data_IF_015411273522
#
_entry.id   IF_015411273522
#
_cell.length_a   1.000
_cell.length_b   1.000
_cell.length_c   1.000
_cell.angle_alpha   90.00
_cell.angle_beta   90.00
_cell.angle_gamma   90.00
#
_symmetry.space_group_name_H-M   'P 1'
#
loop_
_entity.id
_entity.type
_entity.pdbx_description
1 polymer ?
#
# COMPACT_ATOMS: atom_id res chain seq x y z
N UNK A 1 9.36 -20.14 3.21
CA UNK A 1 8.65 -18.56 2.12
C UNK A 1 9.48 -17.24 2.59
N UNK A 2 10.00 -16.85 1.85
CA UNK A 2 10.47 -15.20 1.87
C UNK A 2 9.19 -14.45 2.28
N UNK A 3 8.99 -14.11 3.46
CA UNK A 3 7.98 -12.91 3.35
C UNK A 3 8.60 -11.63 2.24
N UNK A 4 7.45 -11.43 1.63
CA UNK A 4 7.26 -10.25 0.66
C UNK A 4 7.76 -9.13 1.32
N UNK A 5 8.32 -8.29 1.01
CA UNK A 5 8.21 -7.22 1.90
C UNK A 5 7.27 -6.25 1.96
N UNK A 6 6.65 -6.02 2.81
CA UNK A 6 5.16 -4.78 3.08
C UNK A 6 5.37 -3.81 2.61
N UNK A 7 6.17 -3.23 3.70
CA UNK A 7 6.52 -1.51 2.96
C UNK A 7 8.16 -1.26 3.30
N UNK A 8 8.53 -0.19 2.33
CA UNK A 8 10.06 0.52 2.68
C UNK A 8 9.98 1.67 2.71
N UNK A 9 10.50 1.36 4.40
CA UNK A 9 10.83 3.57 4.83
C UNK A 9 12.26 3.75 4.46
N UNK A 10 11.98 4.91 3.84
CA UNK A 10 13.50 5.36 3.06
C UNK A 10 13.54 7.09 3.95
N UNK A 11 13.94 6.92 5.10
CA UNK A 11 14.81 8.16 5.47
C UNK A 11 15.43 9.44 4.62
N UNK A 12 16.72 9.01 4.09
CA UNK A 12 16.97 9.86 3.48
C UNK A 12 16.45 10.59 1.79
N UNK A 13 15.24 9.82 1.36
CA UNK A 13 14.23 10.74 0.27
C UNK A 13 12.79 10.83 1.13
N UNK A 14 12.94 11.00 2.04
CA UNK A 14 11.41 11.24 3.38
C UNK A 14 10.39 10.40 2.01
N UNK A 15 11.09 9.12 1.87
CA UNK A 15 9.53 8.55 1.54
C UNK A 15 8.93 6.74 2.13
N UNK A 16 8.09 6.48 1.73
CA UNK A 16 7.33 5.39 1.93
C UNK A 16 7.13 4.81 0.71
N UNK A 17 7.14 3.16 0.38
CA UNK A 17 6.27 2.81 -0.85
C UNK A 17 5.85 1.46 0.16
N UNK A 18 4.44 1.13 -0.23
CA UNK A 18 3.76 -0.10 -0.12
C UNK A 18 3.62 -1.12 -0.89
N UNK A 19 4.49 -2.26 -0.80
CA UNK A 19 4.51 -2.84 -2.29
C UNK A 19 3.43 -3.90 -2.63
N UNK A 20 2.44 -3.97 -1.76
CA UNK A 20 1.41 -4.55 -2.23
C UNK A 20 0.31 -4.07 -2.98
N UNK A 21 0.66 -2.50 -2.92
CA UNK A 21 -0.42 -2.02 -4.49
C UNK A 21 0.88 -1.20 -5.34
N UNK A 22 1.79 -1.00 -4.95
CA UNK A 22 3.08 0.02 -5.55
C UNK A 22 3.09 1.08 -5.17
N UNK A 23 2.43 1.81 -4.17
CA UNK A 23 1.92 3.09 -3.57
C UNK A 23 3.39 3.93 -2.96
N UNK A 24 3.76 5.32 -3.64
CA UNK A 24 4.92 5.72 -3.33
C UNK A 24 4.22 7.05 -2.21
N UNK A 25 4.01 7.54 -0.88
CA UNK A 25 4.41 8.67 -0.53
C UNK A 25 5.85 9.44 -0.52
N UNK A 26 6.05 10.68 -0.36
CA UNK A 26 7.00 11.60 -0.59
C UNK A 26 7.18 11.97 0.86
N UNK A 27 6.58 12.13 1.82
CA UNK A 27 5.74 12.63 3.25
C UNK A 27 5.97 11.66 4.63
N UNK A 28 7.20 10.83 4.48
CA UNK A 28 7.46 10.21 5.78
C UNK A 28 7.71 10.90 6.92
N UNK A 29 7.77 11.79 7.11
CA UNK A 29 7.40 12.73 8.33
C UNK A 29 5.90 12.37 8.56
N UNK A 30 5.02 12.93 7.93
CA UNK A 30 3.51 12.62 8.71
C UNK A 30 3.20 11.38 8.38
N UNK A 31 3.30 10.24 7.68
CA UNK A 31 3.19 8.91 7.70
C UNK A 31 3.73 8.47 9.24
N UNK A 32 4.94 8.74 9.55
CA UNK A 32 5.30 8.09 11.15
C UNK A 32 4.39 9.48 12.02
N UNK A 33 3.94 9.93 12.05
CA UNK A 33 3.20 11.26 13.07
C UNK A 33 1.36 10.49 12.65
N UNK A 34 1.15 9.18 11.55
CA UNK A 34 0.11 8.88 11.72
C UNK A 34 -0.86 9.24 10.31
N UNK A 35 -0.73 10.33 9.88
CA UNK A 35 -1.13 10.17 8.49
C UNK A 35 -0.74 9.09 7.17
N UNK A 36 -1.82 8.14 7.85
CA UNK A 36 -1.93 6.87 6.98
C UNK A 36 -3.16 6.47 6.20
N UNK A 37 -4.38 7.25 6.60
CA UNK A 37 -5.51 7.03 5.65
C UNK A 37 -5.53 6.81 3.97
N UNK A 38 -4.48 7.61 3.56
CA UNK A 38 -3.92 7.28 2.17
C UNK A 38 -3.65 5.87 2.09
N UNK A 39 -2.95 5.26 2.67
CA UNK A 39 -2.21 3.79 2.40
C UNK A 39 -3.92 2.90 2.60
N UNK A 40 -4.02 2.87 3.98
CA UNK A 40 -5.59 2.36 4.28
C UNK A 40 -7.12 2.54 2.87
N UNK A 41 -6.70 3.72 2.53
CA UNK A 41 -7.38 3.55 1.84
C UNK A 41 -7.85 2.53 0.27
N UNK A 42 -6.46 3.30 -0.24
CA UNK A 42 -6.08 2.40 -1.37
C UNK A 42 -5.92 1.20 -1.73
N UNK A 43 -5.37 0.40 0.19
CA UNK A 43 -5.07 -0.91 -0.04
C UNK A 43 -6.35 -1.72 0.06
N UNK A 44 -7.25 -1.19 1.06
CA UNK A 44 -9.09 -1.30 1.15
C UNK A 44 -9.30 -1.23 -0.63
N UNK A 45 -9.48 -0.42 -1.43
CA UNK A 45 -9.96 -0.29 -2.77
C UNK A 45 -9.17 -1.41 -3.28
N UNK A 46 -8.13 -1.59 -3.71
CA UNK A 46 -7.38 -2.91 -3.95
C UNK A 46 -7.30 -4.46 -3.52
N UNK A 47 -8.35 -4.28 -2.24
CA UNK A 47 -8.36 -5.52 -1.91
C UNK A 47 -10.05 -6.22 -2.29
N UNK A 48 -11.00 -4.98 -2.56
CA UNK A 48 -12.17 -5.04 -2.85
C UNK A 48 -11.88 -5.54 -4.42
N UNK A 49 -11.13 -4.91 -5.20
CA UNK A 49 -11.05 -4.96 -6.60
C UNK A 49 -10.79 -6.70 -7.13
N UNK A 50 -9.31 -6.81 -6.08
CA UNK A 50 -8.73 -7.94 -6.51
C UNK A 50 -10.32 -9.30 -5.51
N UNK A 51 -11.14 -8.73 -4.62
CA UNK A 51 -12.42 -9.77 -4.74
C UNK A 51 -13.26 -9.86 -5.45
N UNK A 52 -13.92 -8.57 -6.20
CA UNK A 52 -14.74 -8.66 -7.27
C UNK A 52 -14.00 -8.88 -8.32
N UNK A 53 -12.74 -9.18 -8.93
CA UNK A 53 -12.10 -9.96 -9.76
C UNK A 53 -12.14 -11.58 -9.84
N UNK A 54 -12.01 -12.02 -8.44
CA UNK A 54 -11.99 -12.99 -7.90
C UNK A 54 -13.44 -13.88 -8.22
N UNK A 55 -14.60 -13.29 -7.98
CA UNK A 55 -15.76 -13.62 -7.83
C UNK A 55 -16.83 -13.28 -8.97
N UNK A 56 -16.62 -13.41 -9.88
CA UNK A 56 -17.11 -13.52 -11.27
C UNK A 56 -16.92 -12.92 -12.62
N UNK A 57 -15.64 -12.08 -12.67
CA UNK A 57 -15.09 -12.20 -13.89
C UNK A 57 -14.32 -13.07 -15.21
N UNK A 58 -14.88 -14.49 -14.55
CA UNK A 58 -13.93 -15.39 -15.11
C UNK A 58 -14.58 -15.91 -16.14
N UNK A 59 -15.29 -15.58 -17.09
CA UNK A 59 -15.71 -16.50 -18.64
C UNK A 59 -14.68 -16.26 -19.55
#
# INVERSE_FOLDING_TARGET
ERSEKIRTYNYPQSRVTDHRINLSSYNLPAVMEGDIEEFIDELATHDEAERLAAAGLGD
#
